data_IF_880816805965
#
_entry.id   IF_880816805965
#
_cell.length_a   1.000
_cell.length_b   1.000
_cell.length_c   1.000
_cell.angle_alpha   90.00
_cell.angle_beta   90.00
_cell.angle_gamma   90.00
#
_symmetry.space_group_name_H-M   'P 1'
#
loop_
_entity.id
_entity.type
_entity.pdbx_description
1 polymer ?
#
# COMPACT_ATOMS: atom_id res chain seq x y z
N UNK A 1 -15.48 5.23 6.65
CA UNK A 1 -14.37 6.27 7.53
C UNK A 1 -13.65 6.89 6.27
N UNK A 2 -13.60 8.26 6.64
CA UNK A 2 -13.54 9.09 5.70
C UNK A 2 -11.70 9.56 5.44
N UNK A 3 -11.00 9.10 4.41
CA UNK A 3 -9.43 9.03 4.33
C UNK A 3 -8.93 10.81 4.25
N UNK A 4 -7.74 10.51 5.33
CA UNK A 4 -7.27 11.72 5.32
C UNK A 4 -6.92 12.52 3.93
N UNK A 5 -6.10 12.59 3.09
CA UNK A 5 -6.32 12.91 1.92
C UNK A 5 -7.47 13.68 1.03
N UNK A 6 -8.49 13.65 1.61
CA UNK A 6 -9.88 14.36 1.26
C UNK A 6 -9.79 15.80 2.07
N UNK A 7 -9.35 15.73 3.02
CA UNK A 7 -8.87 16.70 3.98
C UNK A 7 -7.48 17.76 3.72
N UNK A 8 -7.29 18.53 2.38
CA UNK A 8 -6.40 18.73 1.63
C UNK A 8 -5.09 19.11 2.54
N UNK A 9 -5.26 20.44 3.60
CA UNK A 9 -4.74 20.98 4.16
C UNK A 9 -4.08 20.55 5.82
N UNK A 10 -5.17 19.57 6.54
CA UNK A 10 -4.70 17.98 7.09
C UNK A 10 -3.78 17.71 6.55
N UNK A 11 -4.15 16.83 5.68
CA UNK A 11 -3.14 15.92 4.76
C UNK A 11 -1.71 16.74 4.67
N UNK A 12 -1.71 17.76 4.18
CA UNK A 12 -0.11 18.44 3.86
C UNK A 12 0.73 18.53 4.89
N UNK A 13 -0.17 19.09 5.98
CA UNK A 13 0.64 19.43 7.54
C UNK A 13 0.69 18.13 8.18
N UNK A 14 0.04 17.24 8.25
CA UNK A 14 0.26 15.43 8.38
C UNK A 14 1.25 15.02 7.41
N UNK A 15 1.44 15.37 6.43
CA UNK A 15 2.89 14.69 5.74
C UNK A 15 3.93 15.59 5.57
N UNK A 16 4.59 16.89 6.17
CA UNK A 16 5.49 17.53 6.61
C UNK A 16 5.81 17.30 7.85
N UNK A 17 4.60 16.83 8.75
CA UNK A 17 4.77 16.73 10.16
C UNK A 17 5.91 15.11 10.24
N UNK A 18 5.11 14.65 9.17
CA UNK A 18 5.81 13.22 9.45
C UNK A 18 7.17 12.80 8.68
N UNK A 19 7.31 13.84 7.95
CA UNK A 19 8.62 13.97 6.94
C UNK A 19 10.07 14.79 8.05
N UNK A 20 9.36 15.51 9.00
CA UNK A 20 10.22 16.45 10.37
C UNK A 20 10.35 15.07 11.01
N UNK A 21 9.82 14.42 11.18
CA UNK A 21 9.59 13.58 12.53
C UNK A 21 10.71 12.08 12.24
N UNK A 22 10.30 11.73 10.56
CA UNK A 22 11.05 10.34 10.42
C UNK A 22 12.11 10.86 9.66
N UNK A 23 12.63 11.97 9.06
CA UNK A 23 13.68 12.58 8.52
C UNK A 23 13.95 11.93 7.15
N UNK A 24 12.42 12.15 6.49
CA UNK A 24 12.37 11.38 5.35
C UNK A 24 11.68 12.80 4.26
N UNK A 25 12.03 12.62 2.49
CA UNK A 25 11.15 13.85 1.85
C UNK A 25 9.81 13.56 1.99
N UNK A 26 8.50 14.75 2.13
CA UNK A 26 7.60 14.69 2.11
C UNK A 26 6.67 13.44 0.80
N UNK A 27 7.74 13.93 0.04
CA UNK A 27 7.14 12.86 -1.49
C UNK A 27 6.95 11.15 -0.91
N UNK A 28 7.80 10.94 -0.21
CA UNK A 28 8.45 9.92 0.56
C UNK A 28 6.98 9.49 1.37
N UNK A 29 7.00 10.21 2.08
CA UNK A 29 5.74 9.90 3.48
C UNK A 29 4.51 9.65 2.64
N UNK A 30 4.14 11.27 1.50
CA UNK A 30 2.83 10.83 0.43
C UNK A 30 2.65 9.58 -0.04
N UNK A 31 3.65 9.12 -0.47
CA UNK A 31 3.61 7.61 -1.07
C UNK A 31 3.35 6.55 -0.48
N UNK A 32 4.25 6.33 1.07
CA UNK A 32 3.87 5.32 1.92
C UNK A 32 2.58 5.48 2.35
N UNK A 33 1.53 6.49 2.16
CA UNK A 33 1.01 6.77 2.86
C UNK A 33 -0.33 6.27 1.78
N UNK A 34 -0.49 6.10 0.39
CA UNK A 34 -0.91 6.07 -0.74
C UNK A 34 -1.03 4.46 -0.70
N UNK A 35 0.50 4.25 -0.49
CA UNK A 35 0.69 2.16 -0.61
C UNK A 35 -0.09 1.76 0.34
N UNK A 36 -0.26 2.30 1.59
CA UNK A 36 -0.77 1.51 2.91
C UNK A 36 -1.92 1.56 2.79
N UNK A 37 -2.78 2.61 1.98
CA UNK A 37 -4.31 3.30 1.70
C UNK A 37 -4.88 2.06 0.60
N UNK A 38 -3.97 1.74 -0.35
CA UNK A 38 -4.14 0.48 -1.22
C UNK A 38 -4.27 -0.59 -0.76
N UNK A 39 -3.36 -1.23 -0.02
CA UNK A 39 -3.35 -2.39 0.79
C UNK A 39 -4.59 -2.58 1.43
N UNK A 40 -4.59 -2.10 2.21
CA UNK A 40 -6.10 -1.57 2.97
C UNK A 40 -6.90 -2.17 2.28
N UNK A 41 -7.28 -1.56 1.34
CA UNK A 41 -8.34 -1.60 0.42
C UNK A 41 -8.71 -3.10 0.22
N UNK A 42 -7.16 -3.28 -0.60
CA UNK A 42 -7.20 -4.69 -1.32
C UNK A 42 -7.65 -5.54 -0.07
N UNK A 43 -7.40 -5.55 0.82
CA UNK A 43 -7.83 -6.86 1.76
C UNK A 43 -8.70 -6.43 2.34
N UNK A 44 -9.23 -5.58 2.59
CA UNK A 44 -11.25 -5.74 2.60
C UNK A 44 -12.00 -6.13 1.57
N UNK A 45 -11.71 -5.60 0.50
CA UNK A 45 -12.02 -6.07 -0.70
C UNK A 45 -12.31 -7.73 -0.99
N UNK A 46 -11.04 -7.99 -1.05
CA UNK A 46 -10.52 -9.11 -1.46
C UNK A 46 -9.63 -10.05 -0.87
N UNK A 47 -10.40 -11.01 0.09
CA UNK A 47 -9.23 -11.76 0.98
C UNK A 47 -8.65 -12.69 0.69
N UNK A 48 -8.87 -13.20 -0.87
CA UNK A 48 -7.85 -14.35 -1.59
C UNK A 48 -6.33 -13.39 -2.45
N UNK A 49 -6.41 -11.79 -2.16
CA UNK A 49 -5.03 -11.29 -2.30
C UNK A 49 -4.07 -11.15 -1.28
N UNK A 50 -2.89 -11.56 -1.52
CA UNK A 50 -1.54 -12.01 -0.57
C UNK A 50 -0.81 -10.97 -1.18
N UNK A 51 -0.43 -10.01 0.01
CA UNK A 51 0.64 -9.16 -0.13
C UNK A 51 2.17 -9.53 0.02
N UNK A 52 2.82 -9.87 -0.75
CA UNK A 52 4.31 -10.50 -1.02
C UNK A 52 5.55 -8.98 -1.49
N UNK A 53 6.73 -10.04 -2.18
CA UNK A 53 7.58 -8.88 -2.12
C UNK A 53 8.34 -8.34 -1.16
N UNK A 54 9.65 -7.11 -1.88
CA UNK A 54 10.12 -6.86 -0.87
C UNK A 54 9.52 -5.48 0.07
N UNK A 55 8.08 -5.11 -0.64
CA UNK A 55 7.35 -4.08 0.20
C UNK A 55 7.08 -4.82 1.75
N UNK A 56 6.33 -6.07 1.13
CA UNK A 56 5.69 -6.93 2.68
C UNK A 56 6.72 -7.28 3.72
N UNK A 57 8.48 -7.84 2.86
CA UNK A 57 9.69 -7.62 4.10
C UNK A 57 10.04 -6.15 4.65
N UNK A 58 9.70 -5.03 4.45
CA UNK A 58 9.95 -4.27 4.83
C UNK A 58 8.74 -3.30 5.85
N UNK A 59 7.78 -3.42 5.42
CA UNK A 59 6.22 -2.70 5.96
C UNK A 59 5.74 -4.10 7.19
N UNK A 60 5.70 -5.20 6.76
CA UNK A 60 5.00 -6.33 7.68
C UNK A 60 6.53 -7.06 8.75
N UNK A 61 7.80 -7.51 8.07
CA UNK A 61 8.76 -7.95 9.00
C UNK A 61 9.63 -6.88 8.95
N UNK A 62 10.13 -5.77 9.26
CA UNK A 62 10.65 -4.93 9.08
C UNK A 62 11.80 -5.28 8.96
N UNK A 63 12.41 -5.84 7.98
CA UNK A 63 13.85 -6.81 8.28
C UNK A 63 14.45 -5.62 6.91
N UNK A 64 13.88 -5.61 6.31
CA UNK A 64 14.85 -4.33 5.62
C UNK A 64 13.97 -3.00 5.62
N UNK A 65 15.49 -1.62 6.00
CA UNK A 65 14.92 -0.17 6.33
C UNK A 65 15.25 0.43 5.11
N UNK A 66 14.24 0.26 3.66
CA UNK A 66 14.36 0.76 3.07
C UNK A 66 13.06 1.61 2.26
N UNK A 67 12.45 2.83 1.75
CA UNK A 67 11.19 2.78 0.88
C UNK A 67 11.08 1.70 -0.28
N UNK A 68 9.68 1.57 -0.41
CA UNK A 68 9.53 0.24 -1.15
C UNK A 68 8.13 1.14 -2.01
N UNK A 69 8.28 1.66 -3.08
CA UNK A 69 6.82 2.19 -3.94
C UNK A 69 5.74 1.16 -4.06
N UNK A 70 6.80 -0.57 -4.48
CA UNK A 70 6.05 -1.12 -5.18
C UNK A 70 5.39 -2.21 -4.63
N UNK A 71 3.75 -2.52 -4.76
CA UNK A 71 3.31 -3.46 -4.17
C UNK A 71 2.94 -4.69 -5.41
N UNK A 72 3.74 -5.40 -4.57
CA UNK A 72 3.85 -6.82 -5.08
C UNK A 72 2.63 -7.72 -4.68
N UNK A 73 1.37 -8.21 -5.15
CA UNK A 73 0.34 -8.85 -4.89
C UNK A 73 -0.09 -10.47 -5.69
N UNK A 74 -0.18 -11.36 -5.14
CA UNK A 74 -0.71 -12.90 -5.26
C UNK A 74 -2.12 -12.95 -5.22
N UNK A 75 -2.40 -13.55 -6.39
CA UNK A 75 -3.77 -13.99 -5.49
C UNK A 75 -3.57 -15.88 -4.92
N UNK A 76 -3.79 -15.87 -3.65
CA UNK A 76 -4.58 -17.36 -2.61
C UNK A 76 -5.71 -17.97 -2.87
N UNK A 77 -5.75 -18.18 -4.06
CA UNK A 77 -7.26 -18.88 -4.41
C UNK A 77 -7.01 -20.01 -5.84
N UNK A 78 -7.70 -21.27 -5.59
CA UNK A 78 -7.69 -21.90 -6.48
C UNK A 78 -8.32 -21.40 -7.93
N UNK A 79 -8.19 -20.61 -8.32
CA UNK A 79 -8.49 -19.82 -9.75
C UNK A 79 -8.75 -21.02 -10.83
N UNK A 80 -9.88 -21.18 -11.37
CA UNK A 80 -9.45 -21.94 -12.50
C UNK A 80 -8.92 -20.97 -13.58
N UNK A 81 -8.41 -21.51 -14.76
CA UNK A 81 -8.11 -20.63 -15.89
C UNK A 81 -8.78 -19.54 -16.17
N UNK A 82 -10.13 -19.53 -16.34
CA UNK A 82 -11.18 -18.88 -16.89
C UNK A 82 -11.39 -18.15 -15.91
N UNK A 83 -11.51 -17.94 -14.26
CA UNK A 83 -10.99 -16.89 -13.81
C UNK A 83 -9.77 -16.49 -13.79
N UNK A 84 -9.33 -16.51 -14.02
CA UNK A 84 -7.14 -15.89 -13.81
C UNK A 84 -7.76 -15.14 -15.59
N UNK A 85 -8.11 -15.72 -16.32
CA UNK A 85 -8.15 -14.80 -17.76
C UNK A 85 -9.03 -13.88 -17.11
N UNK A 86 -10.35 -13.85 -16.93
CA UNK A 86 -11.18 -12.32 -16.07
C UNK A 86 -10.77 -11.48 -15.59
N UNK A 87 -9.61 -11.59 -14.48
CA UNK A 87 -8.92 -10.77 -13.95
C UNK A 87 -7.68 -10.07 -14.54
N UNK A 88 -7.04 -10.57 -15.40
CA UNK A 88 -6.05 -10.24 -15.81
C UNK A 88 -6.71 -8.92 -17.18
N UNK A 89 -8.23 -9.11 -17.44
CA UNK A 89 -8.40 -8.51 -18.88
C UNK A 89 -9.22 -6.69 -17.94
N UNK A 90 -9.44 -6.63 -16.57
CA UNK A 90 -9.69 -5.74 -16.06
C UNK A 90 -8.59 -4.63 -15.67
#
# INVERSE_FOLDING_TARGET
MEYLHKHKEDFINAVNLASEYFHILPLIVEKDYYVTMILRELTERQGFVVFKGGTSLSKCYKVIKRFSEDIDITIDSRLSQGQMKKLKEV
#
